data_IF_287911736594
#
_entry.id   IF_287911736594
#
_cell.length_a   1.000
_cell.length_b   1.000
_cell.length_c   1.000
_cell.angle_alpha   90.00
_cell.angle_beta   90.00
_cell.angle_gamma   90.00
#
_symmetry.space_group_name_H-M   'P 1'
#
loop_
_entity.id
_entity.type
_entity.pdbx_description
1 polymer ?
#
# COMPACT_ATOMS: atom_id res chain seq x y z
N UNK A 1 11.02 0.50 -5.85
CA UNK A 1 10.71 -0.26 -7.76
C UNK A 1 11.17 -1.23 -7.57
N UNK A 2 12.34 -1.07 -6.90
CA UNK A 2 13.75 -2.41 -6.78
C UNK A 2 13.13 -3.36 -6.14
N UNK A 3 11.94 -3.57 -5.03
CA UNK A 3 11.69 -3.95 -4.15
C UNK A 3 10.21 -4.83 -4.53
N UNK A 4 9.30 -4.12 -5.56
CA UNK A 4 8.69 -5.26 -6.15
C UNK A 4 9.32 -5.69 -7.36
N UNK A 5 10.10 -5.13 -8.11
CA UNK A 5 10.95 -6.24 -8.62
C UNK A 5 11.61 -7.64 -8.02
N UNK A 6 12.23 -7.27 -7.10
CA UNK A 6 12.56 -8.41 -5.87
C UNK A 6 11.24 -9.57 -5.76
N UNK A 7 10.41 -8.69 -5.36
CA UNK A 7 9.63 -9.64 -4.52
C UNK A 7 9.13 -10.37 -5.78
N UNK A 8 8.88 -10.60 -6.77
CA UNK A 8 7.94 -10.85 -8.05
C UNK A 8 9.05 -12.07 -8.00
N UNK A 9 10.55 -12.42 -8.19
CA UNK A 9 11.35 -13.06 -8.65
C UNK A 9 11.17 -14.21 -7.17
N UNK A 10 10.51 -13.88 -6.03
CA UNK A 10 10.82 -14.68 -4.91
C UNK A 10 9.87 -15.73 -4.75
N UNK A 11 9.50 -16.28 -5.71
CA UNK A 11 8.34 -17.40 -6.23
C UNK A 11 6.74 -17.62 -5.30
N UNK A 12 6.78 -16.12 -4.21
CA UNK A 12 5.57 -16.24 -4.04
C UNK A 12 4.23 -15.83 -5.22
N UNK A 13 2.83 -16.61 -4.91
CA UNK A 13 2.06 -16.93 -5.83
C UNK A 13 1.11 -15.69 -6.20
N UNK A 14 1.65 -14.48 -5.00
CA UNK A 14 0.60 -13.14 -5.06
C UNK A 14 1.59 -12.31 -4.37
N UNK A 15 1.43 -10.83 -5.06
CA UNK A 15 2.54 -9.57 -4.41
C UNK A 15 1.04 -8.42 -4.55
N UNK A 16 1.19 -8.53 -2.75
CA UNK A 16 -0.03 -7.16 -2.75
C UNK A 16 0.72 -6.14 -1.36
N UNK A 17 0.82 -5.15 -2.47
CA UNK A 17 1.58 -4.00 -2.00
C UNK A 17 -0.08 -3.20 -1.17
N UNK A 18 0.84 -2.78 -0.13
CA UNK A 18 -0.28 -1.22 0.91
C UNK A 18 0.57 -0.27 0.82
N UNK A 19 0.34 0.44 0.11
CA UNK A 19 1.37 2.14 0.18
C UNK A 19 1.24 2.78 0.43
N UNK A 20 1.75 3.54 1.38
CA UNK A 20 1.37 5.18 1.68
C UNK A 20 2.29 6.54 1.46
N UNK A 21 1.63 7.12 0.44
CA UNK A 21 2.77 8.20 -0.15
C UNK A 21 3.00 9.23 0.90
N UNK A 22 4.11 9.74 0.31
CA UNK A 22 4.79 10.40 1.32
C UNK A 22 5.02 11.98 0.62
N UNK A 23 4.13 12.95 1.62
CA UNK A 23 3.73 14.38 1.28
C UNK A 23 3.22 14.03 0.26
N UNK A 24 2.05 15.47 -0.13
CA UNK A 24 1.38 16.35 -1.39
C UNK A 24 2.13 16.34 -2.50
N UNK A 25 3.32 17.19 -2.29
CA UNK A 25 4.62 17.58 -3.33
C UNK A 25 4.85 16.55 -4.30
N UNK A 26 5.50 15.62 -3.24
CA UNK A 26 6.11 14.43 -3.57
C UNK A 26 5.19 13.98 -4.75
N UNK A 27 4.22 13.25 -3.66
CA UNK A 27 3.19 12.38 -4.47
C UNK A 27 3.05 12.79 -6.01
N UNK A 28 2.59 14.20 -6.45
CA UNK A 28 1.89 14.73 -7.32
C UNK A 28 3.57 14.89 -8.03
N UNK A 29 4.59 15.34 -7.43
CA UNK A 29 5.80 14.97 -8.40
C UNK A 29 6.21 13.67 -8.98
N UNK A 30 5.80 13.07 -8.52
CA UNK A 30 6.54 11.51 -8.82
C UNK A 30 5.19 10.62 -9.08
N UNK A 31 3.98 11.35 -9.59
CA UNK A 31 2.42 10.31 -9.38
C UNK A 31 2.63 9.29 -10.83
N UNK A 32 3.33 9.92 -11.67
CA UNK A 32 3.40 8.83 -12.88
C UNK A 32 4.33 7.77 -13.11
N UNK A 33 5.70 8.05 -11.74
CA UNK A 33 6.28 7.01 -11.80
C UNK A 33 5.60 6.24 -10.51
N UNK A 34 5.04 6.19 -9.75
CA UNK A 34 4.32 5.74 -8.52
C UNK A 34 3.09 4.74 -9.17
N UNK A 35 2.37 5.17 -10.26
CA UNK A 35 1.51 4.47 -10.93
C UNK A 35 1.74 3.43 -11.73
N UNK A 36 3.35 3.69 -12.25
CA UNK A 36 3.90 2.56 -12.97
C UNK A 36 4.32 1.46 -11.85
N UNK A 37 4.94 1.95 -10.97
CA UNK A 37 5.64 1.03 -10.11
C UNK A 37 4.91 0.17 -9.56
N UNK A 38 3.50 0.29 -9.40
CA UNK A 38 2.59 -0.27 -8.18
C UNK A 38 1.69 -1.11 -8.62
N UNK A 39 1.92 -1.26 -10.32
CA UNK A 39 1.73 -2.05 -11.17
C UNK A 39 2.24 -3.80 -11.73
N UNK A 40 2.97 -3.39 -10.60
CA UNK A 40 3.96 -4.55 -10.64
C UNK A 40 3.64 -5.27 -9.49
N UNK A 41 2.44 -4.85 -9.01
CA UNK A 41 2.00 -5.73 -7.81
C UNK A 41 0.90 -5.86 -8.41
N UNK A 42 0.31 -7.22 -7.68
CA UNK A 42 -0.73 -7.96 -8.07
C UNK A 42 -2.07 -7.39 -7.53
N UNK A 43 -1.90 -7.14 -6.30
CA UNK A 43 -2.90 -6.13 -5.37
C UNK A 43 -2.56 -4.77 -5.24
N UNK A 44 -2.89 -3.34 -5.06
CA UNK A 44 -2.40 -2.58 -4.70
C UNK A 44 -3.66 -1.77 -3.68
N UNK A 45 -3.30 -1.62 -2.25
CA UNK A 45 -3.98 -0.58 -1.85
C UNK A 45 -2.94 0.48 -0.97
N UNK A 46 -3.92 1.29 -1.18
CA UNK A 46 -3.08 3.15 -0.59
C UNK A 46 -3.91 3.28 0.52
N UNK A 47 -2.76 4.10 1.70
CA UNK A 47 -3.69 4.29 2.70
C UNK A 47 -3.05 6.19 2.60
N UNK A 48 -4.37 6.98 2.92
CA UNK A 48 -3.71 8.17 2.86
C UNK A 48 -2.50 8.61 2.48
N UNK A 49 -2.23 9.82 2.04
CA UNK A 49 -0.85 10.45 2.20
C UNK A 49 -0.72 11.02 3.41
N UNK A 50 0.45 10.50 3.57
CA UNK A 50 1.63 11.02 5.12
C UNK A 50 1.96 12.56 4.82
N UNK A 51 1.33 13.24 5.20
CA UNK A 51 1.54 14.62 5.12
C UNK A 51 2.87 15.41 5.17
N UNK A 52 3.22 15.18 6.62
CA UNK A 52 4.51 15.41 7.33
C UNK A 52 4.54 16.82 7.75
N UNK A 53 3.20 17.38 7.82
CA UNK A 53 2.65 18.83 8.14
C UNK A 53 2.46 20.12 6.89
N UNK A 54 2.47 19.61 5.57
CA UNK A 54 2.72 19.78 4.41
C UNK A 54 0.61 19.94 4.22
N UNK A 55 0.50 20.84 3.76
CA UNK A 55 -1.14 21.37 3.42
C UNK A 55 -0.88 20.88 1.98
N UNK A 56 -2.21 20.20 1.26
CA UNK A 56 -2.62 19.88 0.57
C UNK A 56 -2.97 20.91 -0.71
N UNK A 57 -1.88 21.93 -0.65
CA UNK A 57 -2.08 22.99 -1.94
C UNK A 57 -1.77 22.65 -3.19
N UNK A 58 -1.89 21.25 -3.89
CA UNK A 58 -1.83 20.65 -5.51
C UNK A 58 -2.99 20.12 -5.31
N UNK A 59 -3.60 19.80 -4.38
CA UNK A 59 -5.11 18.99 -4.48
C UNK A 59 -5.02 17.64 -5.29
N UNK A 60 -3.90 16.99 -4.14
CA UNK A 60 -3.89 14.97 -4.91
C UNK A 60 -4.17 14.31 -3.63
N UNK A 61 -4.88 13.80 -3.62
CA UNK A 61 -5.50 12.47 -2.89
C UNK A 61 -4.94 11.49 -3.41
N UNK A 62 -4.78 9.98 -2.43
CA UNK A 62 -4.51 8.15 -2.77
C UNK A 62 -5.37 8.04 -3.60
N UNK A 63 -6.47 8.50 -3.49
CA UNK A 63 -7.82 8.22 -5.00
C UNK A 63 -7.48 8.68 -5.93
N UNK A 64 -6.85 9.38 -6.07
CA UNK A 64 -6.36 10.01 -7.80
C UNK A 64 -4.72 9.01 -7.60
N UNK A 65 -4.56 8.63 -7.19
CA UNK A 65 -3.09 7.87 -7.18
C UNK A 65 -4.02 6.24 -7.78
N UNK A 66 -5.06 5.60 -6.85
CA UNK A 66 -5.60 4.38 -7.16
C UNK A 66 -6.13 4.60 -8.47
N UNK A 67 -6.96 5.31 -8.74
CA UNK A 67 -7.45 5.88 -10.38
C UNK A 67 -6.70 5.23 -11.78
N UNK A 68 -5.25 5.76 -11.13
CA UNK A 68 -4.03 5.55 -12.02
C UNK A 68 -3.27 4.19 -12.05
N UNK A 69 -3.94 3.54 -11.33
CA UNK A 69 -2.99 2.08 -11.11
C UNK A 69 -4.40 1.14 -11.22
N UNK A 70 -4.70 0.10 -12.21
CA UNK A 70 -5.97 -0.84 -12.36
C UNK A 70 -5.98 -1.46 -10.74
N UNK A 71 -7.23 -1.79 -11.00
CA UNK A 71 -7.59 -2.46 -9.57
C UNK A 71 -7.07 -2.14 -8.45
N UNK A 72 -6.63 -0.75 -7.92
CA UNK A 72 -5.70 -0.66 -6.74
C UNK A 72 -7.39 0.08 -6.24
N UNK A 73 -7.15 0.54 -4.40
CA UNK A 73 -7.79 0.70 -3.84
C UNK A 73 -7.61 1.91 -2.90
N UNK A 74 -7.98 2.93 -2.58
CA UNK A 74 -7.64 3.53 -1.56
C UNK A 74 -8.44 3.52 -0.56
N UNK A 75 -7.51 3.33 0.73
CA UNK A 75 -8.62 3.12 2.21
C UNK A 75 -8.63 4.39 3.23
N UNK A 76 -9.60 4.45 3.69
CA UNK A 76 -10.09 5.87 4.50
C UNK A 76 -9.23 6.07 5.88
N UNK A 77 -8.56 4.89 6.43
CA UNK A 77 -7.94 4.54 7.31
C UNK A 77 -7.02 3.42 7.68
N UNK A 78 -6.57 3.47 8.42
CA UNK A 78 -5.28 2.15 8.43
C UNK A 78 -6.42 0.75 8.98
N UNK A 79 -7.34 1.37 10.00
CA UNK A 79 -8.42 0.35 9.96
C UNK A 79 -9.01 -0.16 9.40
N UNK A 80 -9.29 0.22 7.83
CA UNK A 80 -10.39 -0.29 6.65
C UNK A 80 -8.71 -0.77 5.92
N UNK A 81 -7.68 -0.36 5.98
CA UNK A 81 -6.65 -1.05 5.30
C UNK A 81 -6.16 -2.20 6.03
N UNK A 82 -6.22 -2.32 7.24
CA UNK A 82 -5.61 -3.53 7.87
C UNK A 82 -6.55 -5.06 7.31
N UNK A 83 -7.94 -4.15 7.38
CA UNK A 83 -9.16 -5.48 7.19
C UNK A 83 -9.39 -5.76 5.99
N UNK A 84 -9.27 -4.99 5.00
CA UNK A 84 -8.78 -5.48 3.39
C UNK A 84 -7.83 -6.47 3.21
N UNK A 85 -6.75 -6.51 3.76
CA UNK A 85 -5.39 -6.87 3.64
C UNK A 85 -5.75 -8.34 4.31
N UNK A 86 -6.52 -8.39 5.58
CA UNK A 86 -6.85 -9.81 6.46
C UNK A 86 -7.89 -10.15 5.29
N UNK A 87 -8.68 -9.32 5.05
CA UNK A 87 -10.04 -10.71 4.26
C UNK A 87 -9.47 -11.34 3.25
N UNK A 88 -8.38 -10.76 2.34
CA UNK A 88 -7.53 -11.06 0.82
C UNK A 88 -6.75 -11.69 1.31
N UNK A 89 -5.84 -11.59 2.41
CA UNK A 89 -4.23 -12.71 2.19
C UNK A 89 -4.97 -14.28 2.29
N UNK A 90 -4.07 -15.19 1.64
CA UNK A 90 -3.94 -16.30 1.54
C UNK A 90 -2.88 -17.07 1.68
N UNK A 91 -2.12 -18.21 1.83
CA UNK A 91 -1.33 -19.12 1.61
C UNK A 91 -0.40 -18.22 0.36
N UNK A 92 0.45 -18.14 0.67
CA UNK A 92 1.65 -18.10 -0.95
C UNK A 92 1.32 -16.26 -0.81
N UNK A 93 0.45 -15.56 -0.51
CA UNK A 93 0.79 -14.13 -0.69
C UNK A 93 1.96 -13.55 0.35
N UNK A 94 2.58 -12.80 -0.63
CA UNK A 94 3.18 -11.53 -0.03
C UNK A 94 2.80 -10.36 0.39
N UNK A 95 2.73 -9.95 1.35
CA UNK A 95 2.25 -9.00 1.42
C UNK A 95 3.26 -7.81 2.23
N UNK A 96 3.74 -6.28 1.54
CA UNK A 96 4.39 -5.41 1.71
C UNK A 96 3.62 -4.30 1.85
N UNK A 97 3.72 -4.03 2.82
CA UNK A 97 3.97 -2.04 3.26
C UNK A 97 5.21 -1.45 3.31
N UNK A 98 5.04 -0.55 2.47
CA UNK A 98 5.14 0.62 1.88
C UNK A 98 5.10 2.37 2.29
N UNK A 99 6.36 3.10 2.59
CA UNK A 99 6.46 3.95 2.87
C UNK A 99 6.86 4.77 3.84
N UNK A 100 6.74 6.63 4.45
CA UNK A 100 7.60 6.40 4.94
C UNK A 100 6.70 7.04 6.74
N UNK A 101 5.64 6.55 7.00
CA UNK A 101 4.57 6.98 7.77
C UNK A 101 4.38 5.66 8.81
N UNK A 102 3.16 5.81 9.04
CA UNK A 102 2.99 4.82 10.44
C UNK A 102 2.59 3.24 10.11
N UNK A 103 2.10 3.55 8.55
CA UNK A 103 1.98 1.94 7.92
C UNK A 103 2.79 1.12 8.40
N UNK A 104 3.48 1.07 8.58
CA UNK A 104 4.23 -0.41 9.37
C UNK A 104 3.42 -1.15 10.66
N UNK A 105 2.88 -0.46 10.91
CA UNK A 105 1.53 -0.27 11.96
C UNK A 105 0.27 -1.74 11.49
N UNK A 106 0.38 -1.52 10.14
CA UNK A 106 -0.92 -2.48 9.82
C UNK A 106 -0.09 -3.64 9.45
N UNK A 107 0.94 -3.67 9.09
CA UNK A 107 1.74 -5.54 9.33
C UNK A 107 1.63 -5.65 10.26
N UNK A 108 2.23 -5.05 11.52
CA UNK A 108 2.22 -5.77 12.74
C UNK A 108 0.49 -6.05 13.25
N UNK A 109 -0.60 -5.69 12.80
CA UNK A 109 -1.41 -5.84 13.39
C UNK A 109 -1.82 -6.93 12.65
N UNK A 110 -1.53 -7.05 10.98
CA UNK A 110 -2.03 -7.83 10.28
C UNK A 110 -1.18 -9.36 10.80
N UNK A 111 0.13 -9.38 11.64
CA UNK A 111 0.75 -10.58 12.33
C UNK A 111 -0.17 -11.04 13.55
N UNK A 112 -0.62 -10.22 14.28
CA UNK A 112 -1.57 -10.61 15.37
C UNK A 112 -2.30 -10.96 15.32
N UNK A 113 -3.62 -10.40 14.46
CA UNK A 113 -4.55 -10.91 14.13
C UNK A 113 -4.64 -12.51 13.69
N UNK A 114 -3.69 -12.63 12.78
CA UNK A 114 -2.92 -14.17 11.85
C UNK A 114 -2.68 -14.89 13.06
N UNK A 115 -1.94 -14.65 14.05
CA UNK A 115 -1.47 -15.14 15.61
C UNK A 115 -2.78 -15.95 16.21
N UNK A 116 -3.56 -14.85 16.21
CA UNK A 116 -5.00 -15.11 17.40
C UNK A 116 -6.10 -16.24 16.64
N UNK A 117 -6.04 -16.18 14.92
CA UNK A 117 -6.33 -17.19 14.47
C UNK A 117 -5.63 -18.62 14.66
N UNK A 118 -4.58 -18.87 14.63
CA UNK A 118 -3.89 -19.86 14.81
C UNK A 118 -3.88 -20.50 15.71
N UNK A 119 -4.72 -20.05 16.86
CA UNK A 119 -4.38 -20.48 18.22
C UNK A 119 -5.83 -21.24 18.44
#
# INVERSE_FOLDING_TARGET
HALLTTARTMGYQRVICAFQPHTYSRTKALFSEFAAVLQQADVTFLAEIFAAREKNEVGISSQDLAAAVPGARAAKNFDQLTQWLYDLARPGDLILTVGAGDIYTVGEELVRRGQMEST
#
